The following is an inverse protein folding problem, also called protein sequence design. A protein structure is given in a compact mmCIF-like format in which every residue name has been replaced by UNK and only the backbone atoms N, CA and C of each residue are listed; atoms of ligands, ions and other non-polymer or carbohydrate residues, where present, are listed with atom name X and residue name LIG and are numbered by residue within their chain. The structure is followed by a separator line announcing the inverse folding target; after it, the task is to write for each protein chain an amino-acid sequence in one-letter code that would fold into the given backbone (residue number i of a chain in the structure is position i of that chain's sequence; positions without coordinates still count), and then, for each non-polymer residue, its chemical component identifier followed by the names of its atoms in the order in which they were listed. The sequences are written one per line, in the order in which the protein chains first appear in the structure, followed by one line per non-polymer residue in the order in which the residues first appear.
data_IF_503970306710
#
_entry.id   IF_503970306710
#
_cell.length_a   1.000
_cell.length_b   1.000
_cell.length_c   1.000
_cell.angle_alpha   90.00
_cell.angle_beta   90.00
_cell.angle_gamma   90.00
#
_symmetry.space_group_name_H-M   'P 1'
#
loop_
_entity.id
_entity.type
_entity.pdbx_description
1 polymer ?
#
# COMPACT_ATOMS: atom_id res chain seq x y z
N UNK A 1 -19.97 18.13 -14.96
CA UNK A 1 -20.91 18.35 -13.22
C UNK A 1 -22.11 17.67 -13.52
N UNK A 2 -23.02 17.77 -14.93
CA UNK A 2 -24.06 17.04 -14.63
C UNK A 2 -23.82 15.43 -14.54
N UNK A 3 -22.92 14.64 -15.07
CA UNK A 3 -22.27 13.18 -14.82
C UNK A 3 -22.86 13.07 -13.12
N UNK A 4 -22.35 13.58 -12.35
CA UNK A 4 -22.06 13.50 -10.89
C UNK A 4 -23.85 13.41 -9.89
N UNK A 5 -24.55 14.92 -10.35
CA UNK A 5 -25.56 14.33 -10.32
C UNK A 5 -26.80 14.12 -10.22
N UNK A 6 -26.56 13.43 -11.82
CA UNK A 6 -27.15 12.10 -12.39
C UNK A 6 -27.35 10.80 -11.79
N UNK A 7 -25.49 10.53 -11.49
CA UNK A 7 -25.51 9.42 -10.55
C UNK A 7 -25.64 9.30 -9.20
N UNK A 8 -25.97 10.90 -8.35
CA UNK A 8 -26.03 10.82 -7.43
C UNK A 8 -27.86 10.63 -6.72
N UNK A 9 -28.52 10.95 -8.09
CA UNK A 9 -29.74 11.33 -8.16
C UNK A 9 -30.08 9.76 -8.22
N UNK A 10 -29.53 8.91 -9.37
CA UNK A 10 -30.12 7.77 -10.01
C UNK A 10 -29.63 6.42 -8.08
N UNK A 11 -28.36 6.27 -7.71
CA UNK A 11 -28.46 6.14 -6.27
C UNK A 11 -29.13 6.31 -5.25
N UNK A 12 -29.40 7.55 -5.05
CA UNK A 12 -30.42 8.03 -4.36
C UNK A 12 -31.83 7.29 -4.61
N UNK A 13 -32.35 6.87 -5.80
CA UNK A 13 -33.57 6.85 -6.24
C UNK A 13 -33.11 5.16 -6.08
N UNK A 14 -32.21 4.33 -6.31
CA UNK A 14 -32.43 3.18 -5.82
C UNK A 14 -32.53 2.45 -4.65
N UNK A 15 -31.88 3.64 -3.51
CA UNK A 15 -32.25 3.74 -2.64
C UNK A 15 -33.20 3.79 -1.69
N UNK A 16 -33.96 4.50 -2.79
CA UNK A 16 -35.32 4.65 -2.12
C UNK A 16 -36.46 3.50 -2.54
N UNK A 17 -36.89 2.67 -2.04
CA UNK A 17 -37.81 1.83 -2.64
C UNK A 17 -38.74 2.04 -1.77
N UNK A 18 -40.68 2.09 -2.50
CA UNK A 18 -41.88 1.53 -1.65
C UNK A 18 -41.79 0.11 -1.01
N UNK A 19 -42.88 0.52 0.09
CA UNK A 19 -42.31 -0.93 1.14
C UNK A 19 -42.36 -2.40 0.83
N UNK A 20 -42.56 -2.96 -0.46
CA UNK A 20 -42.66 -4.17 -0.93
C UNK A 20 -41.59 -4.51 -2.27
N UNK A 21 -41.03 -3.87 -2.70
CA UNK A 21 -39.45 -4.05 -3.26
C UNK A 21 -38.61 -4.60 -2.74
N UNK A 22 -37.65 -5.51 -3.58
CA UNK A 22 -35.95 -5.98 -3.04
C UNK A 22 -35.25 -5.16 -3.60
N UNK A 23 -34.38 -5.09 -2.49
CA UNK A 23 -32.91 -3.74 -2.91
C UNK A 23 -32.14 -4.37 -4.42
N UNK A 24 -32.46 -4.08 -5.52
CA UNK A 24 -31.62 -4.32 -6.62
C UNK A 24 -29.96 -3.57 -6.55
N UNK A 25 -29.66 -5.05 -5.34
CA UNK A 25 -27.95 -4.65 -5.17
C UNK A 25 -27.25 -4.54 -6.41
N UNK A 26 -27.09 -5.40 -7.60
CA UNK A 26 -26.47 -4.95 -8.97
C UNK A 26 -26.19 -4.00 -9.60
N UNK A 27 -27.48 -2.79 -9.11
CA UNK A 27 -27.32 -2.07 -10.11
C UNK A 27 -27.29 -0.89 -8.65
N UNK A 28 -27.54 -0.88 -7.87
CA UNK A 28 -26.36 -0.01 -6.67
C UNK A 28 -24.97 -0.41 -6.60
N UNK A 29 -24.47 -1.32 -6.54
CA UNK A 29 -23.42 -1.33 -6.62
C UNK A 29 -22.54 -0.83 -8.11
N UNK A 30 -23.34 -1.34 -9.12
CA UNK A 30 -22.83 -0.48 -10.86
C UNK A 30 -23.09 1.15 -10.40
N UNK A 31 -24.05 1.83 -9.69
CA UNK A 31 -24.17 3.00 -9.94
C UNK A 31 -23.23 3.54 -9.22
N UNK A 32 -23.01 3.09 -7.90
CA UNK A 32 -22.04 3.40 -6.57
C UNK A 32 -20.52 3.48 -7.51
N UNK A 33 -20.17 2.26 -8.00
CA UNK A 33 -18.92 1.84 -8.68
C UNK A 33 -18.24 3.19 -9.53
N UNK A 34 -19.60 3.57 -10.50
CA UNK A 34 -19.23 4.74 -11.83
C UNK A 34 -19.07 5.79 -10.40
N UNK A 35 -20.03 6.15 -9.57
CA UNK A 35 -20.04 7.57 -8.76
C UNK A 35 -18.32 7.57 -8.16
N UNK A 36 -18.11 6.32 -7.25
CA UNK A 36 -17.20 6.59 -6.88
C UNK A 36 -15.93 6.34 -7.87
N UNK A 37 -15.73 6.28 -9.04
CA UNK A 37 -14.68 6.56 -10.56
C UNK A 37 -14.77 8.01 -10.51
N UNK A 38 -15.61 8.33 -10.94
CA UNK A 38 -16.24 9.75 -11.56
C UNK A 38 -15.59 10.53 -10.03
N UNK A 39 -15.75 10.34 -8.26
CA UNK A 39 -15.02 11.47 -7.75
C UNK A 39 -13.43 10.88 -7.48
N UNK A 40 -12.94 10.08 -7.71
CA UNK A 40 -11.58 9.23 -7.92
C UNK A 40 -10.97 10.36 -9.06
N UNK A 41 -11.58 10.64 -10.23
CA UNK A 41 -11.18 10.65 -11.46
C UNK A 41 -10.96 12.49 -11.51
N UNK A 42 -12.14 13.02 -10.28
CA UNK A 42 -12.04 14.55 -9.76
C UNK A 42 -11.37 14.60 -8.31
N UNK A 43 -10.44 13.92 -8.03
CA UNK A 43 -9.60 14.34 -6.69
C UNK A 43 -9.98 13.73 -5.49
N UNK A 44 -11.85 13.87 -5.49
CA UNK A 44 -12.81 14.10 -4.17
C UNK A 44 -12.52 12.43 -3.61
N UNK A 45 -11.50 12.82 -2.87
CA UNK A 45 -11.60 11.24 -1.97
C UNK A 45 -12.39 11.38 -0.90
N UNK A 46 -12.83 11.85 -0.22
CA UNK A 46 -13.50 12.38 0.95
C UNK A 46 -15.66 11.63 0.34
N UNK A 47 -15.53 12.73 -0.56
CA UNK A 47 -16.83 12.23 -1.43
C UNK A 47 -16.45 10.79 -1.99
N UNK A 48 -15.94 10.09 -2.31
CA UNK A 48 -15.45 8.73 -2.82
C UNK A 48 -16.02 7.94 -1.59
N UNK A 49 -15.11 8.30 -0.46
CA UNK A 49 -15.80 7.79 0.96
C UNK A 49 -16.80 8.04 1.35
N UNK A 50 -17.92 8.83 0.79
CA UNK A 50 -18.94 9.07 1.75
C UNK A 50 -20.17 7.98 1.01
N UNK A 51 -19.54 7.69 -0.59
CA UNK A 51 -20.38 6.86 -1.00
C UNK A 51 -20.17 5.31 -0.69
N UNK A 52 -18.92 5.30 -0.32
CA UNK A 52 -18.27 3.67 0.45
C UNK A 52 -19.12 3.33 1.54
N UNK A 53 -19.27 4.10 2.62
CA UNK A 53 -19.73 4.16 4.07
C UNK A 53 -21.36 3.91 3.59
N UNK A 54 -21.92 4.51 3.01
CA UNK A 54 -23.56 4.32 2.67
C UNK A 54 -23.53 2.93 1.27
N UNK A 55 -22.65 2.07 0.80
CA UNK A 55 -22.81 1.36 0.40
C UNK A 55 -22.28 -0.05 0.97
N UNK A 56 -21.33 0.23 2.09
CA UNK A 56 -20.83 -1.03 3.24
C UNK A 56 -21.96 -1.38 4.28
N UNK A 57 -23.00 -0.46 4.48
CA UNK A 57 -24.27 -0.75 5.35
C UNK A 57 -25.02 -1.70 4.38
N UNK A 58 -24.89 -1.86 3.31
CA UNK A 58 -26.11 -2.57 2.40
C UNK A 58 -25.36 -3.87 1.36
N UNK A 59 -24.26 -3.86 1.43
CA UNK A 59 -23.88 -4.97 0.51
C UNK A 59 -21.97 -5.16 0.84
N UNK A 60 -21.77 -6.44 0.78
CA UNK A 60 -20.29 -6.75 0.62
C UNK A 60 -19.99 -5.96 -0.96
N UNK A 61 -18.89 -5.45 -0.98
CA UNK A 61 -18.35 -4.87 -1.94
C UNK A 61 -17.87 -5.98 -3.01
N UNK A 62 -18.15 -6.34 -4.07
CA UNK A 62 -17.88 -7.25 -5.29
C UNK A 62 -17.53 -6.85 -6.24
N UNK A 63 -16.91 -7.41 -7.72
CA UNK A 63 -16.51 -7.01 -8.85
C UNK A 63 -15.57 -5.50 -8.98
N UNK A 64 -16.18 -4.77 -9.61
CA UNK A 64 -15.52 -3.52 -9.96
C UNK A 64 -16.14 -2.55 -8.84
N UNK A 65 -17.14 -2.51 -7.58
CA UNK A 65 -17.25 -1.91 -6.80
C UNK A 65 -15.73 -2.09 -6.21
N UNK A 66 -15.43 -3.11 -5.57
CA UNK A 66 -14.37 -3.72 -4.81
C UNK A 66 -13.21 -3.19 -5.36
N UNK A 67 -12.67 -2.94 -6.59
CA UNK A 67 -11.99 -2.17 -7.78
C UNK A 67 -11.80 -1.06 -6.98
N UNK A 68 -12.80 0.09 -7.17
CA UNK A 68 -12.71 1.23 -6.95
C UNK A 68 -13.10 1.75 -5.33
N UNK A 69 -13.38 0.89 -4.50
CA UNK A 69 -12.93 0.41 -3.00
C UNK A 69 -11.91 0.55 -2.82
N UNK A 70 -10.97 -0.22 -3.61
CA UNK A 70 -9.88 -0.87 -3.65
C UNK A 70 -8.52 0.63 -3.49
N UNK A 71 -8.87 1.03 -4.80
CA UNK A 71 -8.22 2.33 -5.01
C UNK A 71 -8.47 3.98 -4.31
N UNK A 72 -9.61 3.99 -3.50
CA UNK A 72 -9.79 4.73 -2.04
C UNK A 72 -8.97 4.55 -1.15
N UNK A 73 -8.80 3.24 -0.67
CA UNK A 73 -8.26 2.92 0.67
C UNK A 73 -6.50 2.66 0.35
N UNK A 74 -6.45 2.78 -1.04
CA UNK A 74 -4.76 2.76 -1.34
C UNK A 74 -4.67 4.02 -1.31
N UNK A 75 -5.32 5.78 -1.28
CA UNK A 75 -5.07 6.89 -1.23
C UNK A 75 -5.68 7.49 0.25
N UNK A 76 -6.36 6.40 1.25
CA UNK A 76 -6.29 6.74 2.52
C UNK A 76 -4.68 6.36 3.14
N UNK A 77 -4.01 5.02 2.84
CA UNK A 77 -3.02 4.50 3.56
C UNK A 77 -3.59 3.24 4.04
N UNK A 78 -4.61 2.72 3.51
CA UNK A 78 -5.62 1.51 4.04
C UNK A 78 -5.23 0.48 3.40
N UNK A 79 -3.94 -0.11 3.55
CA UNK A 79 -3.06 -1.09 2.73
C UNK A 79 -4.43 -2.47 2.56
N UNK A 80 -3.94 -2.84 4.08
CA UNK A 80 -4.26 -4.23 4.13
C UNK A 80 -5.79 -4.38 4.11
N UNK A 81 -6.93 -3.35 4.01
CA UNK A 81 -8.16 -3.29 3.26
C UNK A 81 -8.00 -3.31 1.48
N UNK A 82 -7.06 -2.33 1.10
CA UNK A 82 -7.30 -2.15 -0.33
C UNK A 82 -6.87 -3.48 -0.81
N UNK A 83 -5.24 -4.23 -0.03
CA UNK A 83 -5.15 -5.75 -0.94
C UNK A 83 -6.45 -7.23 -0.90
N UNK A 84 -7.29 -6.95 0.72
CA UNK A 84 -8.60 -7.76 0.57
C UNK A 84 -9.41 -7.34 -0.42
N UNK A 85 -9.80 -5.98 -0.42
CA UNK A 85 -10.79 -5.50 -1.90
C UNK A 85 -10.27 -6.25 -3.02
N UNK A 86 -8.90 -6.05 -3.00
CA UNK A 86 -7.94 -6.58 -4.73
C UNK A 86 -8.13 -7.84 -5.18
N UNK A 87 -7.49 -8.93 -3.81
CA UNK A 87 -8.02 -10.19 -4.10
C UNK A 87 -9.77 -10.49 -3.90
N UNK A 88 -10.68 -9.75 -3.76
CA UNK A 88 -12.08 -10.40 -3.87
C UNK A 88 -12.79 -9.87 -4.97
N UNK A 89 -12.15 -9.45 -6.18
CA UNK A 89 -12.66 -9.06 -7.36
C UNK A 89 -12.82 -10.42 -8.43
N UNK A 90 -12.49 -11.59 -8.44
CA UNK A 90 -13.06 -12.76 -8.84
C UNK A 90 -11.84 -12.82 -10.31
N UNK A 91 -11.25 -11.69 -10.75
CA UNK A 91 -10.69 -11.47 -11.52
C UNK A 91 -9.62 -10.98 -11.11
N UNK A 92 -7.72 -11.39 -12.27
CA UNK A 92 -6.82 -10.90 -12.04
C UNK A 92 -6.06 -10.10 -13.35
N UNK A 93 -6.26 -9.12 -13.60
CA UNK A 93 -5.43 -8.21 -14.81
C UNK A 93 -4.75 -7.20 -14.25
N UNK A 94 -4.17 -7.04 -15.20
CA UNK A 94 -2.86 -5.75 -15.58
C UNK A 94 -2.99 -4.74 -14.32
N UNK A 95 -4.46 -4.00 -14.67
CA UNK A 95 -5.32 -3.03 -13.99
C UNK A 95 -5.59 -3.09 -12.53
N UNK A 96 -5.31 -4.59 -12.26
CA UNK A 96 -5.19 -4.47 -10.77
C UNK A 96 -4.14 -5.27 -9.76
N UNK A 97 -3.41 -5.84 -10.54
CA UNK A 97 -1.63 -6.26 -11.00
C UNK A 97 -0.86 -4.52 -10.42
N UNK A 98 -1.00 -3.80 -10.99
CA UNK A 98 -0.34 -2.27 -10.76
C UNK A 98 -0.67 -2.02 -9.01
N UNK A 99 -1.48 -2.52 -8.57
CA UNK A 99 -1.64 -2.06 -6.91
C UNK A 99 -1.30 -3.71 -6.13
N UNK A 100 -1.55 -4.82 -7.16
CA UNK A 100 -1.33 -6.03 -5.73
C UNK A 100 -0.01 -5.75 -5.69
N UNK A 101 0.94 -5.79 -6.98
CA UNK A 101 2.11 -6.16 -6.63
C UNK A 101 3.25 -5.59 -5.89
N UNK A 102 2.84 -4.27 -5.26
CA UNK A 102 3.65 -3.43 -4.78
C UNK A 102 2.48 -3.79 -2.84
N UNK A 103 1.37 -4.37 -2.66
CA UNK A 103 0.82 -4.55 -1.77
C UNK A 103 1.53 -6.04 -1.10
N UNK A 104 1.53 -6.96 -2.08
CA UNK A 104 2.20 -8.30 -1.91
C UNK A 104 3.38 -8.48 -1.33
N UNK A 105 4.43 -7.33 -1.72
CA UNK A 105 5.29 -7.18 -0.98
C UNK A 105 5.07 -6.42 0.30
N UNK A 106 4.37 -5.11 0.51
CA UNK A 106 4.21 -4.57 1.54
C UNK A 106 3.34 -5.59 3.00
N UNK A 107 2.76 -6.53 2.38
CA UNK A 107 1.73 -7.27 3.74
C UNK A 107 2.65 -8.50 3.68
N UNK A 108 3.14 -9.33 2.74
CA UNK A 108 3.43 -10.50 2.54
C UNK A 108 4.52 -11.19 2.34
N UNK A 109 5.79 -9.94 2.11
CA UNK A 109 7.02 -9.57 1.90
C UNK A 109 7.26 -10.38 0.20
N UNK A 110 6.32 -11.17 -0.40
CA UNK A 110 6.14 -11.24 -1.32
C UNK A 110 6.64 -10.71 -3.05
N UNK A 111 7.59 -11.37 -3.41
CA UNK A 111 8.01 -10.92 -4.70
C UNK A 111 7.47 -10.98 -5.86
N UNK A 112 7.01 -9.97 -6.64
CA UNK A 112 6.93 -10.61 -8.33
C UNK A 112 7.75 -11.77 -8.71
N UNK A 113 6.63 -12.71 -9.55
CA UNK A 113 7.41 -13.62 -10.39
C UNK A 113 7.76 -13.15 -11.52
N UNK A 114 8.40 -13.70 -12.16
CA UNK A 114 9.61 -12.81 -13.22
C UNK A 114 8.75 -12.76 -14.82
N UNK A 115 8.06 -14.02 -14.74
CA UNK A 115 6.80 -14.51 -16.03
C UNK A 115 5.80 -13.15 -16.21
N UNK A 116 5.32 -12.67 -14.82
CA UNK A 116 4.34 -11.11 -14.81
C UNK A 116 4.33 -10.34 -15.58
N UNK A 117 6.06 -9.72 -15.64
CA UNK A 117 6.87 -8.95 -16.92
C UNK A 117 6.92 -9.64 -18.22
N UNK A 118 6.54 -10.63 -18.72
CA UNK A 118 6.17 -11.12 -19.75
C UNK A 118 4.81 -10.86 -20.24
N UNK A 119 4.28 -11.39 -19.51
CA UNK A 119 2.72 -11.72 -19.24
C UNK A 119 1.95 -10.55 -19.75
N UNK A 120 2.56 -9.32 -19.00
CA UNK A 120 1.93 -8.34 -18.78
C UNK A 120 3.31 -6.93 -19.15
N UNK A 121 3.68 -6.57 -20.48
CA UNK A 121 4.77 -6.27 -20.57
C UNK A 121 4.49 -4.84 -20.15
N UNK A 122 3.11 -4.25 -20.19
CA UNK A 122 2.84 -3.06 -19.60
C UNK A 122 2.90 -2.45 -18.33
N UNK A 123 3.47 -3.85 -17.48
CA UNK A 123 3.73 -3.66 -16.06
C UNK A 123 5.45 -3.26 -16.15
N UNK A 124 6.08 -3.40 -17.06
CA UNK A 124 7.62 -3.76 -16.99
C UNK A 124 8.13 -2.35 -16.36
N UNK A 125 8.00 -1.24 -16.36
CA UNK A 125 8.38 -0.12 -15.87
C UNK A 125 8.62 -0.10 -14.46
N UNK A 126 7.82 -0.96 -13.99
CA UNK A 126 7.87 -1.33 -12.73
C UNK A 126 8.67 -2.11 -12.40
N UNK A 127 9.36 -3.12 -13.13
CA UNK A 127 10.71 -4.14 -12.67
C UNK A 127 11.70 -3.74 -11.90
N UNK A 128 12.59 -2.37 -12.44
CA UNK A 128 13.33 -1.97 -11.64
C UNK A 128 12.98 -1.73 -10.39
N UNK A 129 11.86 -1.15 -9.65
CA UNK A 129 11.54 -0.95 -8.67
C UNK A 129 11.59 -2.28 -7.54
N UNK A 130 10.93 -3.40 -8.10
CA UNK A 130 11.26 -4.87 -7.83
C UNK A 130 12.40 -5.31 -7.46
N UNK A 131 13.26 -4.96 -8.80
CA UNK A 131 14.98 -5.26 -8.24
C UNK A 131 15.75 -4.90 -7.38
N UNK A 132 15.52 -3.34 -7.43
CA UNK A 132 16.03 -2.84 -6.30
C UNK A 132 15.47 -3.30 -4.67
N UNK A 133 14.34 -3.69 -4.59
CA UNK A 133 13.94 -4.35 -3.54
C UNK A 133 14.30 -6.08 -3.17
N UNK A 134 14.71 -6.64 -4.36
CA UNK A 134 15.24 -8.47 -4.21
C UNK A 134 16.35 -8.28 -4.08
N UNK A 135 17.59 -6.92 -4.23
CA UNK A 135 18.68 -6.25 -3.46
C UNK A 135 19.10 -5.75 -2.52
N UNK A 136 17.75 -5.63 -2.08
CA UNK A 136 17.76 -4.85 -0.34
C UNK A 136 18.38 -3.41 -0.98
N UNK A 137 18.83 -3.09 -1.70
CA UNK A 137 19.42 -1.39 -2.08
C UNK A 137 18.31 -0.34 -1.71
N UNK A 138 18.67 -0.15 -0.59
CA UNK A 138 17.79 1.71 -0.12
C UNK A 138 17.91 2.48 -1.20
N UNK A 139 19.07 2.98 -1.60
CA UNK A 139 19.39 4.05 -1.93
C UNK A 139 18.92 3.91 -3.06
N UNK A 140 19.06 2.66 -4.08
CA UNK A 140 18.75 2.48 -5.75
C UNK A 140 17.15 2.70 -5.20
N UNK A 141 16.15 1.65 -4.55
CA UNK A 141 15.13 1.88 -4.33
C UNK A 141 14.53 2.96 -4.23
N UNK A 142 15.14 4.34 -3.20
CA UNK A 142 14.62 5.49 -3.21
C UNK A 142 14.97 6.74 -4.71
N UNK A 143 16.36 6.47 -5.33
CA UNK A 143 16.41 7.16 -6.66
C UNK A 143 15.23 6.48 -7.55
N UNK A 144 15.03 5.47 -7.94
CA UNK A 144 13.78 5.09 -8.85
C UNK A 144 12.68 5.77 -8.54
N UNK A 145 12.09 5.82 -7.07
CA UNK A 145 10.92 6.42 -6.62
C UNK A 145 11.04 7.90 -6.84
N UNK A 146 11.67 8.34 -6.86
CA UNK A 146 12.04 9.71 -7.32
C UNK A 146 12.08 10.15 -8.95
N UNK A 147 13.04 8.97 -9.06
CA UNK A 147 12.76 9.42 -10.79
C UNK A 147 11.39 9.29 -11.39
N UNK A 148 10.81 8.42 -10.48
CA UNK A 148 9.51 7.89 -11.05
C UNK A 148 8.17 8.46 -10.63
N UNK A 149 8.38 9.78 -9.64
CA UNK A 149 7.45 10.10 -8.78
C UNK A 149 6.63 10.98 -9.64
N UNK A 150 6.42 11.47 -10.76
CA UNK A 150 5.56 12.27 -11.28
C UNK A 150 4.69 10.76 -11.65
N UNK A 151 4.91 10.17 -12.25
CA UNK A 151 4.59 8.58 -13.19
C UNK A 151 3.43 7.83 -11.99
N UNK A 152 4.46 7.85 -10.80
CA UNK A 152 3.39 7.18 -9.91
C UNK A 152 2.71 8.34 -9.27
N UNK A 153 2.60 9.17 -8.91
CA UNK A 153 1.49 10.36 -8.40
C UNK A 153 0.28 10.36 -10.01
N UNK A 154 0.49 10.12 -10.84
CA UNK A 154 -0.18 10.26 -11.90
C UNK A 154 -1.28 9.26 -11.69
N UNK A 155 -0.54 8.13 -11.39
CA UNK A 155 -1.58 6.67 -10.48
C UNK A 155 -1.94 6.46 -9.47
N UNK A 156 -1.39 7.58 -8.32
CA UNK A 156 -2.15 7.26 -6.87
C UNK A 156 -1.22 6.46 -6.18
N UNK A 157 -0.28 5.95 -6.54
CA UNK A 157 0.77 4.74 -6.36
C UNK A 157 2.11 5.49 -5.20
N UNK A 158 2.65 6.71 -5.76
CA UNK A 158 3.56 7.24 -5.20
C UNK A 158 3.76 6.83 -3.42
N UNK A 159 2.82 7.31 -2.71
CA UNK A 159 2.63 7.25 -0.84
C UNK A 159 2.82 5.21 -0.69
N UNK A 160 2.00 4.60 -1.39
CA UNK A 160 2.51 3.44 -1.17
C UNK A 160 3.67 2.45 -1.67
N UNK A 161 4.01 3.28 -2.74
CA UNK A 161 5.69 3.01 -2.92
C UNK A 161 6.85 3.06 -2.12
N UNK A 162 6.57 4.48 -1.65
CA UNK A 162 7.34 4.59 -0.34
C UNK A 162 7.40 4.33 1.00
N UNK A 163 6.36 3.62 1.41
CA UNK A 163 6.19 2.91 2.29
C UNK A 163 6.74 1.51 2.47
N UNK A 164 7.15 1.24 0.60
CA UNK A 164 8.19 -0.70 0.75
C UNK A 164 9.50 -0.08 1.14
N UNK A 165 10.12 1.14 1.40
CA UNK A 165 11.05 1.45 1.69
C UNK A 165 11.14 0.85 3.17
N UNK A 166 10.49 0.66 4.13
CA UNK A 166 10.94 -0.10 5.94
C UNK A 166 10.90 -1.52 5.59
N UNK A 167 10.05 -2.16 4.63
CA UNK A 167 10.31 -3.21 4.77
C UNK A 167 11.85 -3.69 4.48
N UNK A 168 12.24 -3.72 3.02
CA UNK A 168 13.62 -3.31 2.74
C UNK A 168 14.70 -3.22 4.21
N UNK A 169 14.60 -2.11 4.90
CA UNK A 169 15.40 -1.51 6.36
C UNK A 169 15.21 -2.64 7.18
N UNK A 170 13.88 -3.39 7.31
CA UNK A 170 14.40 -4.78 8.74
C UNK A 170 14.88 -6.03 8.20
N UNK A 171 14.75 -6.01 6.78
CA UNK A 171 15.31 -7.27 6.28
C UNK A 171 17.15 -6.89 6.35
N UNK A 172 16.89 -5.69 6.31
CA UNK A 172 18.73 -5.04 6.29
C UNK A 172 19.05 -5.55 7.81
N UNK A 173 18.30 -4.48 8.45
CA UNK A 173 18.45 -5.14 10.17
C UNK A 173 18.94 -6.33 10.86
N UNK A 174 17.59 -6.97 10.19
CA UNK A 174 17.70 -8.24 10.66
C UNK A 174 19.07 -9.26 9.85
N UNK A 175 19.41 -8.86 8.63
CA UNK A 175 20.80 -9.56 8.35
C UNK A 175 21.62 -9.22 9.12
N UNK A 176 22.33 -7.89 9.63
CA UNK A 176 22.96 -6.87 10.45
C UNK A 176 23.14 -7.82 11.68
N UNK A 177 21.52 -7.88 12.44
CA UNK A 177 21.51 -8.70 13.56
C UNK A 177 22.23 -9.81 13.52
N UNK A 178 22.01 -10.82 12.61
CA UNK A 178 22.05 -12.24 12.20
C UNK A 178 23.72 -12.21 12.49
N UNK A 179 24.43 -11.18 11.54
CA UNK A 179 26.35 -11.44 11.43
C UNK A 179 26.46 -10.57 12.83
N UNK A 180 25.82 -9.59 13.19
CA UNK A 180 26.42 -8.81 14.76
C UNK A 180 26.79 -9.37 15.37
N UNK A 181 28.05 -9.53 16.51
CA UNK A 181 28.06 -10.68 17.62
C UNK A 181 27.56 -10.57 19.23
N UNK A 182 26.32 -9.07 18.94
CA UNK A 182 25.89 -8.72 19.84
C UNK A 182 24.79 -8.28 19.45
N UNK A 183 23.27 -8.12 20.07
CA UNK A 183 21.83 -7.42 20.44
C UNK A 183 22.23 -6.56 20.56
N UNK A 184 23.57 -5.54 20.82
CA UNK A 184 23.52 -3.90 20.91
C UNK A 184 23.94 -3.79 19.49
N UNK A 185 23.73 -2.98 18.65
CA UNK A 185 23.87 -2.64 17.33
C UNK A 185 24.69 -1.30 16.82
N UNK A 186 25.70 -0.73 17.08
CA UNK A 186 25.74 0.51 16.46
C UNK A 186 25.03 1.26 14.92
N UNK A 187 24.42 2.25 15.56
CA UNK A 187 23.46 2.76 14.11
C UNK A 187 24.02 3.18 12.93
N UNK A 188 25.47 3.71 13.23
CA UNK A 188 26.38 3.98 11.89
C UNK A 188 26.51 2.55 11.30
N UNK A 189 26.59 1.12 11.73
CA UNK A 189 26.70 0.21 10.55
C UNK A 189 25.33 -0.07 9.90
N UNK A 190 24.35 0.07 10.75
CA UNK A 190 23.01 0.31 10.09
C UNK A 190 22.32 1.83 8.85
N UNK A 191 23.65 2.82 8.90
CA UNK A 191 23.39 3.26 8.25
C UNK A 191 24.01 3.70 7.03
N UNK A 192 25.40 2.83 7.22
CA UNK A 192 26.15 2.39 5.92
C UNK A 192 25.47 1.48 5.09
N UNK A 193 25.30 0.36 5.30
CA UNK A 193 24.26 -0.66 5.01
C UNK A 193 23.22 -0.07 3.66
N UNK A 194 22.24 1.17 4.63
CA UNK A 194 21.22 1.40 3.95
C UNK A 194 21.87 2.97 3.03
N UNK A 195 23.12 3.63 3.30
CA UNK A 195 23.83 4.69 2.73
C UNK A 195 22.55 5.73 3.01
N UNK A 196 22.47 5.90 4.23
CA UNK A 196 21.46 7.11 5.17
C UNK A 196 22.50 7.66 5.93
N UNK A 197 22.14 8.80 6.20
CA UNK A 197 22.51 9.56 7.24
C UNK A 197 22.16 9.11 8.48
N UNK A 198 23.31 9.02 9.96
CA UNK A 198 22.89 8.56 11.14
C UNK A 198 21.42 8.85 11.81
N UNK A 199 21.15 10.74 11.50
CA UNK A 199 20.16 10.79 12.22
C UNK A 199 18.31 10.54 11.39
N UNK A 200 18.26 10.37 9.98
CA UNK A 200 17.76 9.43 9.37
C UNK A 200 17.50 8.20 9.33
N UNK A 201 18.54 7.46 10.07
CA UNK A 201 18.76 6.00 10.45
C UNK A 201 18.21 6.10 11.86
N UNK A 202 18.42 6.79 12.61
CA UNK A 202 17.94 6.63 14.27
C UNK A 202 15.94 7.13 14.14
N UNK A 203 16.21 8.32 13.14
CA UNK A 203 14.62 8.52 13.23
C UNK A 203 13.59 6.97 13.07
N UNK A 204 13.93 6.34 11.32
CA UNK A 204 12.99 5.23 10.81
C UNK A 204 13.07 4.29 12.03
N UNK A 205 14.28 3.46 12.80
CA UNK A 205 14.36 3.24 13.67
C UNK A 205 13.63 3.25 14.86
N UNK A 206 13.54 4.14 15.22
CA UNK A 206 12.45 4.75 16.49
C UNK A 206 11.16 5.06 15.84
N UNK A 207 10.70 4.68 14.29
CA UNK A 207 9.21 4.36 14.17
C UNK A 207 9.35 3.05 14.29
N UNK A 208 10.01 2.03 13.60
CA UNK A 208 9.93 1.15 13.48
C UNK A 208 9.49 0.01 14.88
N UNK A 209 10.15 0.74 16.11
CA UNK A 209 10.09 0.49 17.37
C UNK A 209 8.82 0.74 17.90
N UNK A 210 8.75 2.10 17.82
CA UNK A 210 6.82 2.44 18.03
C UNK A 210 5.64 1.75 17.83
N UNK A 211 6.22 1.32 15.78
CA UNK A 211 5.07 0.69 15.49
C UNK A 211 5.53 -1.14 16.14
N UNK A 212 5.95 -1.30 16.75
CA UNK A 212 5.77 -3.13 17.04
C UNK A 212 6.62 -3.89 16.22
N UNK A 213 7.12 -3.16 14.97
CA UNK A 213 8.14 -4.04 13.88
C UNK A 213 9.77 -4.44 14.49
N UNK A 214 10.17 -3.73 15.37
CA UNK A 214 10.86 -4.10 15.80
C UNK A 214 11.00 -3.82 17.48
N UNK A 215 11.50 -4.84 18.17
CA UNK A 215 11.47 -5.07 19.31
C UNK A 215 13.00 -4.60 20.01
N UNK A 216 12.88 -3.66 20.82
CA UNK A 216 14.09 -2.80 21.34
C UNK A 216 14.37 -1.74 21.51
N UNK A 217 15.12 -0.81 21.88
CA UNK A 217 15.00 0.82 22.19
C UNK A 217 16.68 0.81 21.69
N UNK A 218 16.55 2.64 21.48
CA UNK A 218 17.69 3.03 20.85
C UNK A 218 18.30 3.91 22.10
N UNK A 219 19.50 4.02 22.52
CA UNK A 219 20.41 4.52 23.37
C UNK A 219 21.04 6.10 22.81
N UNK A 220 20.71 6.96 22.88
CA UNK A 220 21.10 8.20 21.86
C UNK A 220 22.54 8.39 22.44
N UNK A 221 23.03 7.99 23.86
CA UNK A 221 24.09 8.72 24.61
C UNK A 221 25.28 7.54 23.54
N UNK A 222 24.74 5.92 23.43
CA UNK A 222 25.98 5.45 23.11
C UNK A 222 26.05 5.27 21.27
N UNK A 223 24.91 5.91 20.55
CA UNK A 223 24.24 5.58 19.21
C UNK A 223 24.00 3.85 18.74
N UNK A 224 23.46 3.79 19.43
CA UNK A 224 23.30 2.18 19.45
C UNK A 224 21.90 1.62 19.55
N UNK A 225 21.35 0.91 18.78
CA UNK A 225 19.96 0.17 18.88
C UNK A 225 20.71 -1.07 19.82
N UNK A 226 19.82 -1.10 20.85
CA UNK A 226 19.75 -2.47 21.68
C UNK A 226 18.65 -3.34 21.17
N UNK A 227 18.67 -4.62 20.74
CA UNK A 227 17.61 -5.40 20.32
C UNK A 227 17.39 -6.32 21.30
N UNK A 228 16.15 -6.73 21.28
CA UNK A 228 15.71 -7.94 21.94
C UNK A 228 16.13 -8.77 21.85
N UNK A 229 16.68 -10.05 22.55
CA UNK A 229 17.35 -11.23 22.49
C UNK A 229 16.63 -12.17 21.99
N UNK A 230 14.86 -12.42 22.21
CA UNK A 230 14.10 -12.96 21.84
C UNK A 230 13.14 -12.79 20.45
N UNK A 231 13.27 -13.12 19.75
CA UNK A 231 12.04 -12.70 18.72
C UNK A 231 12.23 -11.02 17.75
N UNK A 232 13.46 -10.49 17.82
CA UNK A 232 13.55 -8.83 17.90
C UNK A 232 12.90 -7.88 16.41
N UNK A 233 12.28 -8.70 15.51
CA UNK A 233 11.52 -8.89 14.40
C UNK A 233 10.44 -9.66 14.69
N UNK A 234 9.31 -8.45 14.38
CA UNK A 234 7.77 -8.84 14.38
C UNK A 234 7.58 -9.54 12.97
N UNK A 235 6.73 -10.27 12.71
CA UNK A 235 6.36 -11.48 11.19
C UNK A 235 5.79 -10.57 10.66
#
# INVERSE_FOLDING_TARGET
MNDTITLQRQLKESLQIQEDEELNIDKIQNIASKLIHHHLSNNRVSAARAVILVIESICQPMGQLSYQYGRVCIREGKYQKAYTLFNNIGYINWKILVYLLPLEYLINNKLPNDLIWEKYPILFPLKPLFNAIKSHNVKLFKSLINYNAQWLNKIHLLSLYKQLINPIRIINLKKISMNYPKHIIPISIIANVNNEPITSTECYISQMINSGKVRGYISHSHCVIVLSKQSPFSI
#
